data_IF_213475638459
#
_entry.id   IF_213475638459
#
_cell.length_a   1.000
_cell.length_b   1.000
_cell.length_c   1.000
_cell.angle_alpha   90.00
_cell.angle_beta   90.00
_cell.angle_gamma   90.00
#
_symmetry.space_group_name_H-M   'P 1'
#
loop_
_entity.id
_entity.type
_entity.pdbx_description
1 polymer ?
#
# COMPACT_ATOMS: atom_id res chain seq x y z
N UNK A 1 50.32 39.90 -19.06
CA UNK A 1 50.48 38.95 -17.91
C UNK A 1 48.75 38.42 -17.24
N UNK A 2 48.33 37.64 -18.53
CA UNK A 2 46.70 37.39 -18.15
C UNK A 2 46.17 36.58 -16.84
N UNK A 3 45.66 37.13 -16.18
CA UNK A 3 44.63 36.30 -15.26
C UNK A 3 43.79 35.78 -15.77
N UNK A 4 43.90 34.25 -16.00
CA UNK A 4 43.18 32.66 -16.00
C UNK A 4 43.54 32.13 -15.18
N UNK A 5 42.11 32.33 -14.21
CA UNK A 5 42.38 31.82 -12.89
C UNK A 5 40.72 30.86 -13.47
N UNK A 6 40.98 28.87 -13.20
CA UNK A 6 40.04 27.90 -13.93
C UNK A 6 39.12 28.40 -12.29
N UNK A 7 37.82 28.66 -12.96
CA UNK A 7 36.21 28.35 -12.58
C UNK A 7 36.32 27.71 -11.62
N UNK A 8 35.90 27.54 -10.62
CA UNK A 8 35.51 25.75 -9.80
C UNK A 8 34.26 25.72 -10.29
N UNK A 9 34.77 23.74 -10.60
CA UNK A 9 34.40 22.82 -10.96
C UNK A 9 32.90 22.81 -9.97
N UNK A 10 31.56 22.99 -10.19
CA UNK A 10 30.81 22.22 -9.06
C UNK A 10 30.66 20.78 -9.25
N UNK A 11 31.45 20.21 -8.01
CA UNK A 11 31.65 19.11 -7.64
C UNK A 11 29.61 18.21 -7.84
N UNK A 12 29.44 18.16 -8.56
CA UNK A 12 28.15 17.26 -8.69
C UNK A 12 28.02 16.21 -7.30
N UNK A 13 27.93 16.27 -6.45
CA UNK A 13 28.48 15.44 -5.53
C UNK A 13 27.29 13.98 -5.78
N UNK A 14 28.04 13.03 -5.84
CA UNK A 14 27.45 11.67 -6.13
C UNK A 14 26.24 11.63 -4.98
N UNK A 15 25.38 11.16 -5.30
CA UNK A 15 24.09 11.07 -4.62
C UNK A 15 24.65 9.81 -3.52
N UNK A 16 24.80 9.59 -2.46
CA UNK A 16 25.04 8.90 -1.42
C UNK A 16 23.61 7.94 -1.88
N UNK A 17 24.03 6.30 -2.17
CA UNK A 17 23.68 5.25 -2.53
C UNK A 17 22.96 5.29 -0.84
N UNK A 18 21.34 5.23 -1.24
CA UNK A 18 20.74 4.67 0.27
C UNK A 18 20.57 3.48 -0.02
N UNK A 19 20.87 2.80 0.69
CA UNK A 19 20.72 1.60 1.22
C UNK A 19 19.54 0.68 1.08
N UNK A 20 18.26 1.57 1.80
CA UNK A 20 16.71 1.08 1.31
C UNK A 20 16.14 2.54 0.75
N UNK A 21 15.70 2.36 -0.02
CA UNK A 21 14.39 2.80 -1.25
C UNK A 21 13.49 2.68 -1.39
N UNK A 22 12.16 3.76 -1.77
CA UNK A 22 10.94 3.58 -1.51
C UNK A 22 10.33 1.99 -1.85
N UNK A 23 11.18 1.29 -2.47
CA UNK A 23 10.92 0.10 -3.47
C UNK A 23 10.56 -1.65 -2.21
N UNK A 24 11.80 -0.97 -1.12
CA UNK A 24 11.51 -1.83 -0.30
C UNK A 24 10.41 -1.94 0.57
N UNK A 25 10.12 -0.48 0.91
CA UNK A 25 9.10 -0.22 1.74
C UNK A 25 7.57 -0.97 1.13
N UNK A 26 7.19 -0.61 -0.23
CA UNK A 26 6.60 -1.61 -0.79
C UNK A 26 6.19 -2.85 -1.29
N UNK A 27 7.65 -3.16 -1.35
CA UNK A 27 7.30 -4.64 -1.04
C UNK A 27 7.49 -5.62 0.27
N UNK A 28 7.73 -4.52 1.38
CA UNK A 28 6.70 -4.96 2.46
C UNK A 28 5.92 -5.00 2.70
N UNK A 29 5.15 -3.96 2.39
CA UNK A 29 4.09 -3.92 2.33
C UNK A 29 2.98 -5.27 1.56
N UNK A 30 3.71 -5.02 0.69
CA UNK A 30 3.41 -6.63 -0.47
C UNK A 30 3.20 -7.85 0.44
N UNK A 31 4.19 -8.05 0.54
CA UNK A 31 4.50 -9.37 1.63
C UNK A 31 3.77 -9.09 2.67
N UNK A 32 3.29 -8.33 3.41
CA UNK A 32 2.69 -7.91 4.59
C UNK A 32 1.02 -8.63 4.16
N UNK A 33 0.62 -7.73 2.87
CA UNK A 33 -0.76 -7.98 2.66
C UNK A 33 -0.88 -9.41 2.28
N UNK A 34 0.24 -10.09 1.53
CA UNK A 34 0.49 -11.69 0.82
C UNK A 34 0.20 -12.30 1.65
N UNK A 35 0.51 -12.24 3.02
CA UNK A 35 0.56 -13.07 4.42
C UNK A 35 -0.79 -13.13 4.94
N UNK A 36 -1.64 -12.16 4.99
CA UNK A 36 -3.25 -11.66 5.04
C UNK A 36 -4.17 -12.76 4.07
N UNK A 37 -3.90 -12.22 3.02
CA UNK A 37 -4.40 -12.82 1.73
C UNK A 37 -4.71 -14.53 2.28
N UNK A 38 -3.17 -14.92 1.97
CA UNK A 38 -3.27 -16.12 2.10
C UNK A 38 -3.63 -16.62 3.95
N UNK A 39 -4.25 -15.83 4.90
CA UNK A 39 -4.29 -16.46 6.29
C UNK A 39 -5.87 -16.37 6.22
N UNK A 40 -6.30 -15.38 5.28
CA UNK A 40 -8.31 -15.14 5.11
C UNK A 40 -7.96 -16.56 4.12
N UNK A 41 -7.99 -16.85 3.01
CA UNK A 41 -8.21 -17.29 2.00
C UNK A 41 -8.34 -19.02 2.34
N UNK A 42 -7.32 -19.23 2.72
CA UNK A 42 -7.00 -20.46 3.44
C UNK A 42 -7.81 -20.89 5.02
N UNK A 43 -8.24 -19.99 5.55
CA UNK A 43 -8.72 -20.53 6.92
C UNK A 43 -10.22 -20.77 6.41
N UNK A 44 -10.52 -22.01 7.31
CA UNK A 44 -12.15 -22.56 7.29
C UNK A 44 -12.56 -21.56 8.05
N UNK A 45 -12.30 -21.02 8.93
CA UNK A 45 -12.77 -19.89 10.33
C UNK A 45 -13.22 -18.40 9.38
N UNK A 46 -13.84 -17.60 9.19
CA UNK A 46 -14.17 -16.43 8.32
C UNK A 46 -15.23 -15.65 9.62
N UNK A 47 -14.79 -16.20 11.04
CA UNK A 47 -15.50 -15.32 11.92
C UNK A 47 -15.04 -14.04 12.09
N UNK A 48 -15.51 -13.06 13.07
CA UNK A 48 -15.02 -11.47 13.32
C UNK A 48 -13.70 -11.93 14.11
N UNK A 49 -13.89 -12.87 15.12
CA UNK A 49 -12.25 -12.93 15.75
C UNK A 49 -11.51 -12.96 15.10
N UNK A 50 -11.07 -14.03 13.93
CA UNK A 50 -10.04 -14.18 13.37
C UNK A 50 -10.06 -13.03 12.35
N UNK A 51 -10.80 -12.78 11.75
CA UNK A 51 -10.63 -11.71 10.52
C UNK A 51 -10.40 -10.25 11.35
N UNK A 52 -10.56 -10.07 12.22
CA UNK A 52 -10.16 -9.08 12.68
C UNK A 52 -8.82 -9.32 13.35
N UNK A 53 -8.30 -10.41 14.08
CA UNK A 53 -7.23 -11.08 14.32
C UNK A 53 -5.91 -10.63 13.39
N UNK A 54 -6.18 -11.19 12.01
CA UNK A 54 -5.18 -11.04 11.06
C UNK A 54 -5.55 -9.46 10.46
N UNK A 55 -6.47 -9.00 10.76
CA UNK A 55 -6.63 -7.28 10.26
C UNK A 55 -5.69 -6.85 11.49
N UNK A 56 -5.59 -7.00 12.40
CA UNK A 56 -5.07 -5.73 13.35
C UNK A 56 -3.46 -6.73 13.54
N UNK A 57 -2.98 -7.80 13.20
CA UNK A 57 -1.38 -7.92 13.03
C UNK A 57 -1.06 -7.31 11.40
N UNK A 58 -1.53 -7.70 10.51
CA UNK A 58 -1.32 -6.80 9.20
C UNK A 58 -1.10 -5.51 9.31
N UNK A 59 -2.10 -4.85 10.11
CA UNK A 59 -2.09 -3.47 10.11
C UNK A 59 -1.13 -2.87 11.16
N UNK A 60 -1.09 -3.18 11.97
CA UNK A 60 0.22 -3.21 12.57
C UNK A 60 1.45 -3.36 11.87
N UNK A 61 1.75 -4.56 11.47
CA UNK A 61 3.14 -4.48 10.56
C UNK A 61 3.21 -3.74 9.79
N UNK A 62 2.06 -3.68 8.75
CA UNK A 62 2.77 -2.11 7.88
C UNK A 62 2.26 -1.16 8.43
N UNK A 63 1.74 -0.73 9.42
CA UNK A 63 2.15 0.60 9.68
C UNK A 63 3.62 0.55 10.22
N UNK A 64 3.90 -0.66 10.72
CA UNK A 64 5.62 -0.64 11.04
C UNK A 64 6.48 -0.09 10.18
N UNK A 65 6.06 -0.76 9.29
CA UNK A 65 6.84 -0.96 7.92
C UNK A 65 6.60 0.76 6.80
N UNK A 66 5.34 1.14 7.19
CA UNK A 66 4.88 2.44 6.66
C UNK A 66 6.28 3.85 7.43
N UNK A 67 5.90 3.48 8.44
CA UNK A 67 6.39 4.74 9.89
C UNK A 67 8.13 4.85 10.12
N UNK A 68 8.62 3.16 10.02
CA UNK A 68 10.14 3.32 9.79
C UNK A 68 10.60 3.13 8.23
N UNK A 69 9.96 2.85 7.52
CA UNK A 69 9.86 3.40 5.84
C UNK A 69 10.47 4.65 5.63
N UNK A 70 9.47 5.95 6.68
CA UNK A 70 9.14 7.11 5.88
C UNK A 70 10.49 7.69 6.71
N UNK A 71 11.27 7.48 7.61
CA UNK A 71 12.79 8.19 7.65
C UNK A 71 13.84 7.16 7.25
N UNK A 72 13.80 5.67 6.95
CA UNK A 72 15.06 5.36 6.02
C UNK A 72 15.13 5.58 4.57
N UNK A 73 13.61 5.81 3.76
CA UNK A 73 13.64 5.67 2.79
C UNK A 73 13.47 7.03 1.71
N UNK A 74 12.25 7.31 2.46
CA UNK A 74 11.85 8.72 2.11
C UNK A 74 12.93 10.19 2.78
N UNK A 75 12.78 10.84 1.50
CA UNK A 75 13.26 12.37 2.22
C UNK A 75 12.56 13.28 2.64
N UNK A 76 12.81 14.22 3.21
CA UNK A 76 12.40 14.73 4.21
C UNK A 76 10.73 15.69 3.74
N UNK A 77 10.46 15.79 2.90
CA UNK A 77 9.59 16.84 2.21
C UNK A 77 8.61 16.24 1.80
N UNK A 78 8.86 14.60 2.06
CA UNK A 78 8.00 13.00 1.64
C UNK A 78 7.15 12.36 2.84
N UNK A 79 7.58 12.56 4.00
CA UNK A 79 7.69 11.74 5.06
C UNK A 79 6.04 11.60 5.33
N UNK A 80 5.06 12.69 5.04
CA UNK A 80 4.07 13.25 5.66
C UNK A 80 3.05 11.95 5.27
N UNK A 81 2.94 11.57 4.30
CA UNK A 81 2.20 10.56 3.71
C UNK A 81 1.87 9.07 4.24
N UNK A 82 3.22 8.76 4.57
CA UNK A 82 3.98 7.34 5.05
C UNK A 82 3.79 7.36 6.13
N UNK A 83 3.86 8.87 7.10
CA UNK A 83 3.61 8.80 8.64
C UNK A 83 1.97 8.97 8.56
N UNK A 84 1.63 9.49 7.69
CA UNK A 84 0.04 9.65 8.43
C UNK A 84 -0.57 8.27 7.93
N UNK A 85 -0.91 7.06 6.99
CA UNK A 85 -0.83 6.53 6.17
C UNK A 85 -0.41 5.26 7.74
N UNK A 86 1.15 5.48 7.95
CA UNK A 86 0.96 4.63 8.98
C UNK A 86 0.05 4.85 10.30
N UNK A 87 0.25 5.88 10.71
CA UNK A 87 -0.79 6.23 11.89
C UNK A 87 -2.04 5.76 11.72
N UNK A 88 -2.78 5.96 10.98
CA UNK A 88 -3.98 5.90 10.97
C UNK A 88 -4.05 4.26 10.76
N UNK A 89 -3.62 3.26 10.13
CA UNK A 89 -3.31 1.77 9.73
C UNK A 89 -2.96 1.71 11.39
N UNK A 90 -1.93 2.39 12.28
CA UNK A 90 -1.80 1.49 13.64
C UNK A 90 -2.68 1.66 14.20
N UNK A 91 -3.38 2.38 14.44
CA UNK A 91 -4.30 2.99 15.50
C UNK A 91 -5.89 2.10 14.82
N UNK A 92 -5.99 1.51 13.81
CA UNK A 92 -6.92 0.57 13.75
C UNK A 92 -6.48 -0.56 14.05
N UNK A 93 -4.96 -1.03 13.67
CA UNK A 93 -4.90 -2.27 14.37
C UNK A 93 -4.81 -2.33 15.84
N UNK A 94 -4.59 -1.61 16.07
CA UNK A 94 -4.31 -1.06 17.86
C UNK A 94 -5.70 -1.71 18.39
N UNK A 95 -7.29 -0.74 17.80
CA UNK A 95 -8.52 -1.13 18.03
C UNK A 95 -9.02 -1.91 17.78
N UNK A 96 -8.40 -2.73 16.90
CA UNK A 96 -8.67 -4.20 16.78
C UNK A 96 -8.19 -5.47 17.61
N UNK A 97 -7.01 -4.90 18.00
CA UNK A 97 -6.03 -6.07 19.00
C UNK A 97 -6.54 -6.67 19.72
N UNK A 98 -7.57 -6.28 20.41
CA UNK A 98 -8.26 -6.06 21.71
C UNK A 98 -9.10 -7.88 21.45
N UNK A 99 -8.74 -9.23 21.65
CA UNK A 99 -9.55 -9.58 21.47
C UNK A 99 -10.67 -10.10 22.13
N UNK A 100 -11.30 -9.19 23.28
CA UNK A 100 -12.47 -9.64 23.84
C UNK A 100 -12.96 -8.33 23.76
N UNK A 101 -13.19 -7.71 22.40
CA UNK A 101 -14.00 -6.57 21.69
C UNK A 101 -14.06 -7.28 20.55
N UNK A 102 -13.69 -7.61 19.88
CA UNK A 102 -14.14 -8.11 18.70
C UNK A 102 -14.99 -8.95 18.38
N UNK A 103 -15.82 -8.25 17.18
CA UNK A 103 -17.33 -8.49 17.12
C UNK A 103 -17.73 -8.22 15.75
N UNK A 104 -18.63 -8.62 14.84
CA UNK A 104 -19.05 -7.97 13.94
C UNK A 104 -19.27 -6.49 13.62
N UNK A 105 -19.26 -6.05 14.49
CA UNK A 105 -20.08 -4.35 14.48
C UNK A 105 -18.45 -3.92 14.51
N UNK A 106 -17.46 -4.51 15.40
CA UNK A 106 -16.03 -3.57 15.55
C UNK A 106 -15.37 -4.28 14.18
N UNK A 107 -15.59 -4.92 13.48
CA UNK A 107 -15.18 -5.51 12.01
C UNK A 107 -15.52 -4.30 11.41
N UNK A 108 -16.69 -3.98 11.05
CA UNK A 108 -17.13 -3.36 9.45
C UNK A 108 -17.34 -2.17 10.23
N UNK A 109 -17.31 -1.62 11.21
CA UNK A 109 -16.85 -0.18 11.78
C UNK A 109 -15.43 0.56 11.18
N UNK A 110 -14.83 -0.11 12.08
CA UNK A 110 -13.19 -0.30 12.31
C UNK A 110 -12.75 -0.10 10.75
N UNK A 111 -12.94 -1.53 10.12
CA UNK A 111 -12.42 -1.53 8.34
C UNK A 111 -12.72 -0.42 7.59
N UNK A 112 -14.37 -0.42 7.63
CA UNK A 112 -14.29 0.80 6.52
C UNK A 112 -14.02 2.15 6.72
N UNK A 113 -13.99 2.44 8.45
CA UNK A 113 -13.63 3.77 8.51
C UNK A 113 -12.17 3.74 8.23
N UNK A 114 -11.23 3.04 8.93
CA UNK A 114 -9.38 2.87 8.07
C UNK A 114 -9.45 2.76 6.46
N UNK A 115 -10.42 1.78 5.81
CA UNK A 115 -10.04 1.77 4.65
C UNK A 115 -10.81 3.26 3.57
N UNK A 116 -12.11 3.69 3.93
CA UNK A 116 -12.33 5.41 3.53
C UNK A 116 -11.09 6.30 3.98
N UNK A 117 -10.71 6.39 4.99
CA UNK A 117 -9.65 7.70 5.33
C UNK A 117 -8.23 7.32 5.05
N UNK A 118 -7.91 6.24 5.33
CA UNK A 118 -6.49 5.71 4.64
C UNK A 118 -6.64 5.93 3.13
N UNK A 119 -7.52 5.56 2.38
CA UNK A 119 -7.78 5.34 1.00
C UNK A 119 -7.92 6.79 0.13
N UNK A 120 -8.28 7.86 1.02
CA UNK A 120 -8.24 9.25 0.56
C UNK A 120 -7.05 9.57 1.03
N UNK A 121 -6.43 9.55 2.09
CA UNK A 121 -5.61 9.97 2.09
C UNK A 121 -4.35 9.68 1.25
N UNK A 122 -4.38 8.41 1.23
CA UNK A 122 -3.33 7.82 0.15
C UNK A 122 -3.33 8.24 -0.81
N UNK A 123 -4.89 8.13 -1.86
CA UNK A 123 -5.40 8.59 -3.07
C UNK A 123 -4.64 9.96 -3.58
N UNK A 124 -5.34 10.84 -2.22
CA UNK A 124 -4.88 12.56 -2.43
C UNK A 124 -3.12 12.88 -1.65
N UNK A 125 -2.63 11.86 -1.86
CA UNK A 125 -0.98 11.72 -1.53
C UNK A 125 -0.68 11.80 -2.95
N UNK A 126 -0.86 10.34 -3.96
CA UNK A 126 -0.57 10.19 -4.90
C UNK A 126 -0.59 11.25 -5.84
N UNK A 127 -2.19 11.69 -5.93
CA UNK A 127 -2.38 12.79 -6.68
C UNK A 127 -1.30 14.05 -6.91
N UNK A 128 -0.92 14.75 -5.72
CA UNK A 128 -0.63 15.88 -4.93
C UNK A 128 1.33 15.19 -5.40
N UNK A 129 1.54 14.20 -5.76
CA UNK A 129 2.60 13.46 -6.17
C UNK A 129 3.18 13.72 -7.33
N UNK A 130 1.73 13.11 -8.42
CA UNK A 130 1.58 13.38 -9.69
C UNK A 130 1.68 14.69 -10.10
N UNK A 131 0.94 15.48 -9.30
CA UNK A 131 1.41 17.42 -9.77
C UNK A 131 2.46 17.86 -9.96
N UNK A 132 2.94 17.66 -8.69
CA UNK A 132 4.49 17.93 -8.25
C UNK A 132 5.85 17.37 -9.08
N UNK A 133 5.84 16.34 -10.21
CA UNK A 133 6.19 15.95 -11.04
C UNK A 133 5.91 16.19 -12.27
N UNK A 134 5.01 17.83 -12.48
CA UNK A 134 4.99 18.42 -13.62
C UNK A 134 5.96 19.35 -13.91
N UNK A 135 6.94 19.70 -12.77
CA UNK A 135 8.40 20.73 -12.31
C UNK A 135 9.66 20.29 -12.78
N UNK A 136 9.43 18.55 -13.00
CA UNK A 136 10.85 17.34 -12.88
C UNK A 136 10.89 17.20 -14.34
N UNK A 137 12.28 16.65 -15.01
CA UNK A 137 12.50 16.61 -16.29
C UNK A 137 13.34 15.34 -16.03
N UNK A 138 13.03 14.57 -17.62
CA UNK A 138 13.94 13.22 -17.74
C UNK A 138 13.35 12.11 -16.46
N UNK A 139 14.39 11.52 -16.46
CA UNK A 139 14.02 10.11 -15.18
C UNK A 139 13.44 10.30 -13.70
N UNK A 140 13.47 11.41 -13.18
CA UNK A 140 13.19 12.02 -12.01
C UNK A 140 11.53 12.04 -12.03
N UNK A 141 10.94 13.09 -13.31
CA UNK A 141 9.76 12.88 -13.69
C UNK A 141 8.76 11.71 -13.69
N UNK A 142 9.59 10.56 -14.42
CA UNK A 142 8.87 9.66 -14.70
C UNK A 142 9.06 8.45 -13.87
N UNK A 143 9.92 8.85 -12.46
CA UNK A 143 10.06 8.01 -11.21
C UNK A 143 8.74 8.99 -9.84
N UNK A 144 8.54 9.96 -10.36
CA UNK A 144 7.29 10.77 -9.54
C UNK A 144 5.97 10.13 -10.00
N UNK A 145 6.07 10.40 -11.43
CA UNK A 145 4.55 10.10 -11.64
C UNK A 145 4.17 8.65 -11.66
N UNK A 146 5.12 7.42 -11.76
CA UNK A 146 5.10 5.72 -11.26
C UNK A 146 4.69 5.94 -9.79
N UNK A 147 5.62 6.35 -9.07
CA UNK A 147 5.23 6.50 -7.63
C UNK A 147 4.02 6.86 -7.55
N UNK A 148 3.47 8.18 -8.20
CA UNK A 148 2.23 9.03 -7.94
C UNK A 148 1.47 7.96 -8.24
N UNK A 149 1.31 7.67 -9.57
CA UNK A 149 0.16 6.72 -10.56
C UNK A 149 -0.16 5.43 -9.13
N UNK A 150 1.06 5.05 -8.81
CA UNK A 150 0.70 3.90 -7.85
C UNK A 150 0.07 4.30 -6.34
N UNK A 151 0.41 5.37 -5.67
CA UNK A 151 -0.59 5.76 -4.81
C UNK A 151 -2.13 5.89 -4.94
N UNK A 152 -2.23 6.71 -6.43
CA UNK A 152 -3.62 6.79 -6.92
C UNK A 152 -4.43 5.22 -7.03
N UNK A 153 -3.59 4.50 -7.99
CA UNK A 153 -4.39 3.13 -7.64
C UNK A 153 -4.60 2.65 -6.14
N UNK A 154 -3.54 2.74 -5.44
CA UNK A 154 -3.33 1.61 -4.28
C UNK A 154 -4.60 2.54 -3.10
N UNK A 155 -4.81 3.86 -3.14
CA UNK A 155 -5.86 4.72 -2.25
C UNK A 155 -7.21 4.37 -2.73
N UNK A 156 -7.69 4.40 -4.47
CA UNK A 156 -8.66 3.64 -4.80
C UNK A 156 -8.86 1.91 -4.89
N UNK A 157 -8.29 0.99 -4.93
CA UNK A 157 -8.67 0.18 -4.42
C UNK A 157 -8.54 0.02 -2.59
N UNK A 158 -7.92 0.67 -1.87
CA UNK A 158 -8.85 0.66 -0.52
C UNK A 158 -10.03 1.27 -0.08
N UNK A 159 -10.15 2.22 -0.94
CA UNK A 159 -11.98 2.97 -0.99
C UNK A 159 -12.62 1.79 -1.41
N UNK A 160 -12.56 1.09 -2.74
CA UNK A 160 -13.64 0.17 -2.91
C UNK A 160 -13.37 -0.91 -1.90
N UNK A 161 -12.61 -1.26 -1.12
CA UNK A 161 -12.91 -1.98 -0.22
C UNK A 161 -13.71 -1.33 0.89
N UNK A 162 -13.97 -0.45 1.28
CA UNK A 162 -14.53 0.39 2.54
C UNK A 162 -16.12 0.66 1.31
N UNK A 163 -16.18 1.03 0.49
CA UNK A 163 -17.54 0.99 -0.67
C UNK A 163 -18.32 -0.82 -0.40
N UNK A 164 -17.34 -1.73 -0.80
CA UNK A 164 -17.70 -2.88 -0.93
C UNK A 164 -17.78 -3.47 0.29
N UNK A 165 -17.18 -2.95 1.91
CA UNK A 165 -18.13 -3.27 3.13
C UNK A 165 -19.20 -2.65 3.27
N UNK A 166 -19.45 -1.24 3.07
CA UNK A 166 -20.69 -0.57 2.73
C UNK A 166 -22.22 -1.71 2.66
N UNK A 167 -21.94 -2.04 1.38
CA UNK A 167 -22.84 -2.85 0.51
C UNK A 167 -23.22 -4.12 1.31
N UNK A 168 -22.55 -4.53 2.23
CA UNK A 168 -22.53 -5.90 2.74
C UNK A 168 -23.37 -5.67 3.60
N UNK A 169 -24.87 -6.17 4.37
CA UNK A 169 -25.39 -6.66 5.25
C UNK A 169 -24.69 -7.12 6.47
N UNK A 170 -24.73 -6.42 7.84
CA UNK A 170 -23.77 -7.36 8.84
C UNK A 170 -24.88 -8.36 9.27
N UNK A 171 -25.80 -8.44 9.15
CA UNK A 171 -27.43 -9.78 9.63
C UNK A 171 -27.21 -10.19 8.71
N UNK A 172 -26.69 -10.42 7.04
CA UNK A 172 -26.71 -11.75 6.43
C UNK A 172 -26.90 -12.92 6.72
N UNK A 173 -27.18 -13.70 6.03
CA UNK A 173 -27.33 -15.27 6.49
C UNK A 173 -28.32 -16.12 5.75
N UNK A 174 -27.55 -16.74 5.09
CA UNK A 174 -28.18 -17.89 4.39
C UNK A 174 -27.31 -19.39 4.56
N UNK A 175 -28.33 -20.16 4.51
CA UNK A 175 -28.79 -21.82 5.18
C UNK A 175 -28.76 -22.47 3.48
N UNK A 176 -27.44 -23.46 3.05
CA UNK A 176 -26.84 -23.81 1.72
C UNK A 176 -26.81 -25.13 2.19
N UNK A 177 -27.21 -26.03 1.39
CA UNK A 177 -27.02 -27.42 1.69
C UNK A 177 -25.57 -27.87 0.38
N UNK A 178 -24.69 -28.55 0.82
CA UNK A 178 -23.94 -28.91 -0.66
C UNK A 178 -24.22 -30.33 -0.60
N UNK A 179 -24.64 -31.08 -1.52
CA UNK A 179 -24.72 -32.14 -1.72
C UNK A 179 -23.12 -33.10 -1.78
N UNK A 180 -22.25 -32.73 -2.31
CA UNK A 180 -20.80 -33.31 -2.48
C UNK A 180 -20.41 -33.51 -0.83
N UNK A 181 -20.67 -32.56 0.38
CA UNK A 181 -20.23 -32.44 1.40
C UNK A 181 -20.77 -33.31 2.56
N UNK A 182 -21.91 -33.89 2.12
CA UNK A 182 -23.45 -34.14 2.82
C UNK A 182 -24.09 -33.30 3.62
N UNK A 183 -23.62 -31.92 3.90
CA UNK A 183 -23.59 -31.07 5.09
C UNK A 183 -24.40 -29.75 4.47
N UNK A 184 -25.29 -29.24 5.84
CA UNK A 184 -25.42 -27.45 5.68
C UNK A 184 -24.43 -26.37 6.00
N UNK A 185 -24.40 -25.22 5.38
CA UNK A 185 -23.26 -24.26 5.50
C UNK A 185 -24.03 -22.94 5.62
N UNK A 186 -23.66 -22.47 6.68
CA UNK A 186 -23.95 -20.83 6.26
C UNK A 186 -23.43 -20.10 6.30
N UNK A 187 -23.77 -19.21 5.20
CA UNK A 187 -23.02 -17.83 4.35
C UNK A 187 -23.96 -16.53 5.50
N UNK A 188 -22.67 -15.87 5.92
CA UNK A 188 -22.99 -15.07 6.97
C UNK A 188 -22.43 -13.51 6.40
N UNK A 189 -22.72 -12.31 6.62
CA UNK A 189 -22.54 -11.27 6.02
C UNK A 189 -20.80 -10.91 6.92
N UNK A 190 -20.52 -11.43 7.99
CA UNK A 190 -19.17 -11.68 8.45
C UNK A 190 -18.36 -12.35 7.48
N UNK A 191 -18.68 -13.63 7.21
CA UNK A 191 -17.95 -14.26 6.19
C UNK A 191 -17.71 -13.65 5.06
N UNK A 192 -18.85 -12.92 4.11
CA UNK A 192 -18.68 -11.91 3.16
C UNK A 192 -17.30 -10.75 3.61
N UNK A 193 -17.29 -10.38 4.77
CA UNK A 193 -16.69 -8.98 5.01
C UNK A 193 -15.05 -10.12 4.86
N UNK A 194 -14.94 -10.38 5.69
CA UNK A 194 -13.84 -11.22 5.88
C UNK A 194 -13.03 -11.42 4.86
N UNK A 195 -13.99 -12.13 3.57
CA UNK A 195 -13.66 -12.35 2.59
C UNK A 195 -12.90 -11.41 1.57
N UNK A 196 -13.60 -10.15 1.49
CA UNK A 196 -13.40 -9.49 0.80
C UNK A 196 -11.95 -8.04 1.00
N UNK A 197 -11.84 -8.54 2.63
CA UNK A 197 -10.56 -8.14 3.18
C UNK A 197 -9.23 -8.53 2.72
N UNK A 198 -9.77 -10.38 2.91
CA UNK A 198 -8.76 -10.98 2.28
C UNK A 198 -8.36 -10.69 0.67
N UNK A 199 -9.63 -10.88 0.10
CA UNK A 199 -9.23 -10.39 -1.56
C UNK A 199 -9.12 -9.05 -1.60
N UNK A 200 -9.15 -7.90 -1.44
CA UNK A 200 -8.27 -6.61 -1.26
C UNK A 200 -6.86 -6.90 -0.92
N UNK A 201 -6.15 -8.01 -0.03
CA UNK A 201 -5.53 -7.87 0.83
C UNK A 201 -4.37 -8.48 -0.66
N UNK A 202 -4.99 -9.65 -1.12
CA UNK A 202 -4.60 -9.97 -2.29
C UNK A 202 -4.22 -9.16 -3.52
N UNK A 203 -5.31 -8.42 -4.04
CA UNK A 203 -4.91 -7.72 -5.13
C UNK A 203 -3.57 -6.60 -4.39
N UNK A 204 -3.64 -5.87 -3.27
CA UNK A 204 -2.26 -5.06 -3.09
C UNK A 204 -1.57 -6.06 -3.08
N UNK A 205 -1.60 -6.91 -2.19
CA UNK A 205 0.00 -8.00 -2.47
C UNK A 205 0.54 -8.06 -4.14
N UNK A 206 -0.29 -8.12 -4.92
CA UNK A 206 0.13 -8.32 -6.21
C UNK A 206 0.59 -6.98 -6.92
N UNK A 207 -0.29 -6.00 -6.57
CA UNK A 207 0.32 -4.34 -7.47
C UNK A 207 1.33 -3.94 -6.53
N UNK A 208 1.32 -4.18 -5.47
CA UNK A 208 2.38 -3.67 -4.91
C UNK A 208 3.82 -4.22 -5.41
N UNK A 209 3.88 -5.77 -4.90
CA UNK A 209 4.59 -6.68 -5.96
C UNK A 209 5.15 -6.45 -7.01
N UNK A 210 4.42 -6.35 -8.13
CA UNK A 210 4.58 -6.06 -9.57
C UNK A 210 5.71 -4.89 -9.43
N UNK A 211 5.22 -3.70 -9.04
CA UNK A 211 5.42 -2.21 -8.64
C UNK A 211 6.79 -2.31 -8.05
N UNK A 212 6.99 -3.02 -6.82
CA UNK A 212 8.48 -3.38 -6.35
C UNK A 212 9.58 -3.70 -7.59
N UNK A 213 9.20 -4.60 -7.98
CA UNK A 213 10.31 -5.62 -8.71
C UNK A 213 10.34 -4.53 -10.19
N UNK A 214 9.36 -3.66 -10.49
CA UNK A 214 9.43 -3.25 -12.00
C UNK A 214 10.80 -2.39 -12.25
N UNK A 215 11.32 -2.84 -13.03
CA UNK A 215 13.00 -2.21 -13.72
C UNK A 215 12.59 -0.80 -14.09
N UNK A 216 13.71 0.14 -13.67
CA UNK A 216 13.74 1.21 -14.02
C UNK A 216 14.55 1.87 -14.89
N UNK A 217 14.63 2.56 -16.47
CA UNK A 217 15.36 2.86 -17.07
C UNK A 217 16.50 3.55 -16.75
N UNK A 218 17.91 3.00 -16.98
CA UNK A 218 19.10 3.73 -16.75
C UNK A 218 18.96 4.97 -17.19
N UNK A 219 19.62 5.93 -16.79
CA UNK A 219 19.67 7.74 -17.66
C UNK A 219 20.90 7.78 -18.60
N UNK A 220 21.14 6.57 -19.13
CA UNK A 220 22.77 6.68 -19.60
C UNK A 220 22.62 6.20 -21.38
N UNK A 221 20.68 6.20 -21.74
CA UNK A 221 21.06 5.80 -23.40
C UNK A 221 20.37 7.09 -23.89
N UNK A 222 20.34 8.45 -23.71
CA UNK A 222 20.02 9.60 -24.15
C UNK A 222 21.57 10.60 -24.48
N UNK A 223 22.57 9.81 -24.36
CA UNK A 223 23.74 10.65 -24.98
C UNK A 223 24.25 10.07 -25.73
N UNK A 224 24.08 8.71 -26.17
CA UNK A 224 24.87 8.35 -27.40
C UNK A 224 24.16 8.17 -28.70
N UNK A 225 23.18 8.85 -28.61
CA UNK A 225 22.44 9.22 -30.31
C UNK A 225 22.88 10.46 -30.89
N UNK A 226 24.18 10.96 -30.59
CA UNK A 226 24.01 12.61 -30.60
C UNK A 226 25.17 12.47 -32.08
N UNK A 227 26.55 11.00 -31.75
CA UNK A 227 27.55 11.36 -31.71
C UNK A 227 27.59 10.91 -33.60
N UNK A 228 26.63 10.13 -34.35
CA UNK A 228 26.79 9.65 -35.24
C UNK A 228 26.20 10.94 -37.05
N UNK A 229 27.00 11.79 -37.18
CA UNK A 229 27.70 12.19 -38.77
C UNK A 229 28.86 13.50 -38.72
N UNK A 230 29.91 12.15 -39.05
CA UNK A 230 30.98 13.57 -39.43
C UNK A 230 31.45 12.62 -40.62
#
# INVERSE_FOLDING_TARGET
MSDDAPAPTRTHGAGATRTFDVRHVQLGRALLAALAAVMVTFSPDHSASVGLAVFSGWAIATALVLLIGAWLAFPRERRSVPILLGVLTLLAGMATGIPGLRSTALFFVVVIAWALIAGVAELIGGVRLRRSAASLEGVLRSERRDEGRDGVLAGALTIALGIGLLLVNPAYSLEYFISEAGRSFTLTGITIGVGLFGGYAAIIAVFLGIAGFSPRRPAAEDGTRSGGSA
#
